data_IF_226952348924
#
_entry.id   IF_226952348924
#
_cell.length_a   1.000
_cell.length_b   1.000
_cell.length_c   1.000
_cell.angle_alpha   90.00
_cell.angle_beta   90.00
_cell.angle_gamma   90.00
#
_symmetry.space_group_name_H-M   'P 1'
#
loop_
_entity.id
_entity.type
_entity.pdbx_description
1 polymer ?
#
# COMPACT_ATOMS: atom_id res chain seq x y z
N UNK A 1 -38.31 26.09 30.79
CA UNK A 1 -37.36 26.01 31.16
C UNK A 1 -37.08 24.52 30.25
N UNK A 2 -36.40 24.90 29.64
CA UNK A 2 -34.76 24.07 28.71
C UNK A 2 -34.03 23.13 29.20
N UNK A 3 -33.64 21.51 28.90
CA UNK A 3 -33.03 21.00 29.59
C UNK A 3 -32.62 20.30 28.08
N UNK A 4 -31.82 21.24 27.51
CA UNK A 4 -30.88 20.64 26.17
C UNK A 4 -30.53 19.27 26.47
N UNK A 5 -30.55 17.94 26.12
CA UNK A 5 -30.08 16.81 26.18
C UNK A 5 -28.35 17.07 25.41
N UNK A 6 -27.39 17.11 26.18
CA UNK A 6 -25.96 17.30 25.83
C UNK A 6 -25.75 15.89 24.91
N UNK A 7 -25.59 15.92 23.54
CA UNK A 7 -25.14 14.75 23.14
C UNK A 7 -23.64 14.47 23.79
N UNK A 8 -23.36 13.63 24.27
CA UNK A 8 -21.99 13.29 23.97
C UNK A 8 -21.67 12.38 23.25
N UNK A 9 -21.07 12.38 22.59
CA UNK A 9 -20.05 11.26 22.22
C UNK A 9 -20.14 9.95 22.82
N UNK A 10 -20.27 9.07 22.70
CA UNK A 10 -19.61 7.98 24.09
C UNK A 10 -18.27 8.22 23.92
N UNK A 11 -17.85 8.26 25.14
CA UNK A 11 -16.86 8.09 25.57
C UNK A 11 -15.73 6.70 25.03
N UNK A 12 -15.22 6.52 24.23
CA UNK A 12 -14.64 5.55 24.10
C UNK A 12 -13.30 4.63 24.72
N UNK A 13 -13.70 3.84 24.69
CA UNK A 13 -12.64 3.06 25.91
C UNK A 13 -11.43 3.46 25.23
N UNK A 14 -10.32 3.53 26.24
CA UNK A 14 -9.05 3.86 26.44
C UNK A 14 -8.63 2.67 25.34
N UNK A 15 -8.41 2.91 23.69
CA UNK A 15 -7.60 2.00 23.14
C UNK A 15 -6.16 1.26 23.19
N UNK A 16 -6.00 0.09 23.54
CA UNK A 16 -5.04 -0.27 24.24
C UNK A 16 -3.73 0.22 23.27
N UNK A 17 -2.76 0.67 24.20
CA UNK A 17 -2.06 1.13 23.62
C UNK A 17 -0.44 -0.02 22.64
N UNK A 18 -0.86 -1.57 22.98
CA UNK A 18 -0.50 -2.77 22.21
C UNK A 18 -1.28 -2.64 21.23
N UNK A 19 -2.23 -1.97 20.98
CA UNK A 19 -2.93 -2.44 19.41
C UNK A 19 -2.35 -1.36 18.66
N UNK A 20 -2.21 -0.11 19.26
CA UNK A 20 -1.35 0.85 18.41
C UNK A 20 -0.03 0.84 18.21
N UNK A 21 0.61 -0.04 18.82
CA UNK A 21 2.02 -0.76 18.89
C UNK A 21 2.18 -1.60 17.53
N UNK A 22 1.34 -2.53 17.39
CA UNK A 22 1.14 -3.56 16.45
C UNK A 22 0.80 -2.50 15.57
N UNK A 23 0.04 -1.87 15.28
CA UNK A 23 -0.77 -1.33 13.70
C UNK A 23 0.69 -0.58 13.06
N UNK A 24 1.26 0.30 14.10
CA UNK A 24 2.55 0.98 13.53
C UNK A 24 3.67 0.03 13.10
N UNK A 25 3.82 -1.20 13.41
CA UNK A 25 4.56 -1.94 13.17
C UNK A 25 4.16 -2.52 11.40
N UNK A 26 2.93 -3.11 11.76
CA UNK A 26 2.30 -3.46 10.43
C UNK A 26 2.90 -2.22 9.35
N UNK A 27 2.45 -0.80 9.53
CA UNK A 27 2.81 -0.34 8.72
C UNK A 27 4.19 0.27 8.22
N UNK A 28 5.10 -0.08 9.03
CA UNK A 28 6.27 0.04 9.07
C UNK A 28 6.75 -1.27 8.34
N UNK A 29 6.40 -2.27 8.56
CA UNK A 29 6.59 -3.30 7.91
C UNK A 29 6.15 -3.53 6.18
N UNK A 30 5.10 -2.61 6.07
CA UNK A 30 4.15 -2.38 4.31
C UNK A 30 5.36 -1.47 4.26
N UNK A 31 5.88 -0.64 4.40
CA UNK A 31 6.79 0.11 3.76
C UNK A 31 8.29 -0.48 3.61
N UNK A 32 8.73 -0.87 4.25
CA UNK A 32 9.94 -1.69 4.21
C UNK A 32 9.71 -2.50 2.91
N UNK A 33 8.77 -3.38 3.06
CA UNK A 33 8.26 -4.36 1.68
C UNK A 33 8.48 -3.36 0.47
N UNK A 34 7.17 -2.08 0.42
CA UNK A 34 7.31 -1.65 -0.52
C UNK A 34 8.67 -0.80 -0.96
N UNK A 35 9.62 -0.05 -0.18
CA UNK A 35 11.01 -0.23 -0.78
C UNK A 35 11.64 -0.88 -1.60
N UNK A 36 11.70 -2.43 -1.04
CA UNK A 36 12.36 -3.15 -1.70
C UNK A 36 11.74 -3.85 -2.75
N UNK A 37 10.18 -3.57 -3.02
CA UNK A 37 9.36 -4.19 -4.54
C UNK A 37 10.15 -2.80 -5.27
N UNK A 38 10.28 -1.74 -5.04
CA UNK A 38 10.47 -0.62 -5.51
C UNK A 38 12.36 -0.33 -6.49
N UNK A 39 13.34 -1.06 -5.48
CA UNK A 39 14.44 -1.25 -5.48
C UNK A 39 14.49 -2.40 -6.77
N UNK A 40 14.03 -3.53 -6.78
CA UNK A 40 13.52 -4.50 -7.42
C UNK A 40 13.51 -3.70 -8.94
N UNK A 41 12.37 -2.99 -8.72
CA UNK A 41 12.32 -2.55 -10.38
C UNK A 41 12.91 -1.41 -11.09
N UNK A 42 13.59 -0.70 -10.14
CA UNK A 42 14.29 0.21 -10.27
C UNK A 42 15.62 -0.82 -10.89
N UNK A 43 16.20 -1.71 -10.32
CA UNK A 43 17.57 -2.58 -10.58
C UNK A 43 17.15 -3.08 -11.78
N UNK A 44 15.69 -3.94 -12.13
CA UNK A 44 15.66 -4.13 -13.51
C UNK A 44 15.19 -3.05 -14.97
N UNK A 45 15.13 -2.21 -14.42
CA UNK A 45 14.77 -1.10 -15.33
C UNK A 45 16.17 -0.21 -15.61
N UNK A 46 17.09 -0.05 -14.68
CA UNK A 46 18.33 0.28 -15.06
C UNK A 46 19.30 -0.29 -15.77
N UNK A 47 18.87 -2.34 -15.32
CA UNK A 47 20.02 -3.22 -16.44
C UNK A 47 19.60 -3.28 -17.70
N UNK A 48 18.12 -3.02 -18.34
CA UNK A 48 17.77 -2.46 -19.46
C UNK A 48 18.14 -1.07 -20.33
N UNK A 49 18.03 -0.20 -19.18
CA UNK A 49 18.94 1.26 -19.75
C UNK A 49 20.25 1.38 -20.01
N UNK A 50 20.77 0.32 -18.85
CA UNK A 50 22.49 0.04 -19.27
C UNK A 50 22.89 -0.56 -20.22
N UNK A 51 22.34 -1.34 -20.56
CA UNK A 51 22.60 -2.76 -22.22
C UNK A 51 22.09 -1.99 -23.22
N UNK A 52 22.57 -1.48 -24.46
CA UNK A 52 21.29 -0.66 -25.53
C UNK A 52 21.44 -1.72 -26.64
N UNK A 53 20.28 -2.02 -26.97
CA UNK A 53 20.43 -3.61 -27.80
C UNK A 53 20.79 -3.28 -29.25
N UNK A 54 22.06 -3.86 -29.26
CA UNK A 54 22.67 -3.28 -30.75
C UNK A 54 21.99 -4.41 -31.98
N UNK A 55 21.90 -5.81 -31.37
CA UNK A 55 21.35 -6.99 -32.18
C UNK A 55 19.62 -7.18 -32.32
N UNK A 56 19.02 -8.00 -33.33
CA UNK A 56 17.73 -8.15 -32.75
C UNK A 56 17.22 -9.44 -32.02
N UNK A 57 18.08 -9.69 -31.51
CA UNK A 57 17.79 -10.97 -30.39
C UNK A 57 18.28 -10.47 -29.22
N UNK A 58 18.86 -9.06 -28.61
CA UNK A 58 19.21 -8.31 -28.00
C UNK A 58 17.62 -7.41 -27.78
N UNK A 59 17.08 -6.78 -29.16
CA UNK A 59 15.51 -6.15 -29.22
C UNK A 59 14.49 -6.83 -28.28
N UNK A 60 14.78 -8.27 -29.01
CA UNK A 60 14.01 -9.01 -28.73
C UNK A 60 13.84 -9.83 -26.91
N UNK A 61 15.30 -9.88 -26.46
CA UNK A 61 15.16 -9.86 -24.63
C UNK A 61 14.33 -8.80 -23.80
N UNK A 62 14.71 -7.75 -24.61
CA UNK A 62 14.67 -6.30 -23.96
C UNK A 62 13.00 -6.53 -23.73
N UNK A 63 12.78 -6.53 -25.02
CA UNK A 63 11.55 -6.57 -24.56
C UNK A 63 10.44 -7.32 -24.22
N UNK A 64 11.31 -8.75 -23.99
CA UNK A 64 10.83 -9.69 -22.95
C UNK A 64 10.90 -9.03 -21.50
N UNK A 65 11.86 -8.79 -20.90
CA UNK A 65 12.33 -7.90 -20.18
C UNK A 65 11.60 -6.64 -19.79
N UNK A 66 11.20 -5.93 -20.51
CA UNK A 66 9.86 -4.83 -20.79
C UNK A 66 8.53 -5.39 -20.27
N UNK A 67 8.10 -6.42 -20.75
CA UNK A 67 7.34 -7.49 -20.70
C UNK A 67 7.03 -7.72 -18.98
N UNK A 68 8.30 -8.57 -18.37
CA UNK A 68 8.09 -8.75 -17.38
C UNK A 68 8.05 -7.61 -16.20
N UNK A 69 8.72 -6.55 -16.32
CA UNK A 69 8.82 -5.41 -15.40
C UNK A 69 7.30 -4.95 -15.30
N UNK A 70 6.55 -4.59 -16.38
CA UNK A 70 5.30 -4.14 -16.60
C UNK A 70 4.22 -4.90 -15.49
N UNK A 71 4.53 -6.37 -15.63
CA UNK A 71 3.90 -7.69 -15.41
C UNK A 71 4.29 -7.63 -13.94
N UNK A 72 5.64 -7.18 -13.35
CA UNK A 72 5.94 -7.24 -11.87
C UNK A 72 5.23 -5.93 -11.48
N UNK A 73 5.06 -4.95 -12.31
CA UNK A 73 4.53 -3.60 -11.54
C UNK A 73 3.18 -3.41 -11.27
N UNK A 74 2.32 -3.80 -12.08
CA UNK A 74 1.00 -4.54 -11.65
C UNK A 74 0.68 -5.35 -10.84
N UNK A 75 1.10 -6.16 -10.76
CA UNK A 75 1.30 -7.10 -9.52
C UNK A 75 1.07 -6.65 -8.10
N UNK A 76 2.44 -5.51 -8.32
CA UNK A 76 2.92 -4.98 -6.92
C UNK A 76 1.30 -3.76 -6.20
N UNK A 77 1.26 -3.06 -7.65
CA UNK A 77 0.10 -2.22 -7.56
C UNK A 77 -1.07 -2.58 -6.87
N UNK A 78 -1.38 -4.33 -7.09
CA UNK A 78 -2.75 -4.77 -6.66
C UNK A 78 -2.26 -4.78 -5.37
N UNK A 79 -1.43 -5.32 -4.93
CA UNK A 79 -0.93 -5.57 -3.62
C UNK A 79 -1.07 -4.46 -2.92
N UNK A 80 -0.18 -3.08 -3.17
CA UNK A 80 -0.35 -1.99 -2.50
C UNK A 80 -2.43 -1.62 -2.61
N UNK A 81 -2.69 -1.70 -3.50
CA UNK A 81 -4.18 -1.83 -3.17
C UNK A 81 -4.94 -2.75 -2.66
N UNK A 82 -4.69 -4.18 -2.10
CA UNK A 82 -5.45 -4.23 -0.74
C UNK A 82 -5.08 -3.85 0.21
N UNK A 83 -3.68 -3.14 0.59
CA UNK A 83 -2.74 -2.75 1.90
C UNK A 83 -3.93 -1.25 1.76
N UNK A 84 -3.92 -0.45 0.98
CA UNK A 84 -4.75 0.41 0.80
C UNK A 84 -6.01 0.64 1.70
N UNK A 85 -7.04 -0.12 1.23
CA UNK A 85 -8.04 -0.85 1.62
C UNK A 85 -8.27 -0.80 2.81
N UNK A 86 -7.12 -2.11 3.62
CA UNK A 86 -7.23 -2.46 4.74
C UNK A 86 -6.75 -1.37 5.62
N UNK A 87 -6.04 -0.54 5.46
CA UNK A 87 -5.29 1.32 6.25
C UNK A 87 -6.71 2.11 5.97
N UNK A 88 -7.71 2.15 5.26
CA UNK A 88 -8.89 2.92 5.18
C UNK A 88 -9.57 2.60 6.11
N UNK A 89 -9.66 1.12 5.90
CA UNK A 89 -10.59 0.81 7.55
C UNK A 89 -10.50 0.86 8.54
N UNK A 90 -8.99 1.04 8.50
CA UNK A 90 -8.48 1.30 10.37
C UNK A 90 -8.39 2.67 10.46
N UNK A 91 -8.30 3.75 9.23
CA UNK A 91 -8.35 5.35 9.38
C UNK A 91 -9.97 5.43 10.01
N UNK A 92 -10.97 4.63 9.17
CA UNK A 92 -12.12 5.18 9.67
C UNK A 92 -12.42 4.77 10.69
N UNK A 93 -12.53 3.32 11.39
CA UNK A 93 -12.26 2.87 12.74
C UNK A 93 -11.69 4.16 13.55
N UNK A 94 -10.15 4.32 13.57
CA UNK A 94 -9.83 5.23 14.39
C UNK A 94 -11.01 6.40 14.73
N UNK A 95 -11.77 6.81 13.28
CA UNK A 95 -11.98 8.26 13.53
C UNK A 95 -13.29 8.05 14.18
N UNK A 96 -14.26 6.90 14.33
CA UNK A 96 -15.22 6.66 14.27
C UNK A 96 -16.32 7.03 13.66
N UNK A 97 -16.35 6.45 12.26
CA UNK A 97 -16.80 6.87 11.12
C UNK A 97 -17.66 5.19 10.87
N UNK A 98 -18.37 5.23 10.35
CA UNK A 98 -18.43 3.92 9.48
C UNK A 98 -18.01 3.51 8.44
N UNK A 99 -17.92 2.18 8.16
CA UNK A 99 -17.29 1.76 6.69
C UNK A 99 -17.90 1.69 5.97
N UNK A 100 -18.47 2.57 5.30
CA UNK A 100 -19.19 2.13 3.50
C UNK A 100 -18.98 0.63 2.85
N UNK A 101 -19.72 -0.02 2.60
CA UNK A 101 -19.42 -0.43 1.99
C UNK A 101 -19.09 -0.50 0.49
N UNK A 102 -17.94 -0.87 -0.06
CA UNK A 102 -17.70 -1.28 -1.02
C UNK A 102 -19.12 -1.45 -1.93
N UNK A 103 -19.11 -0.55 -3.47
CA UNK A 103 -20.36 -0.54 -4.10
C UNK A 103 -20.09 -2.11 -5.32
#
# INVERSE_FOLDING_TARGET
>A
MTKSAKNQPASRPPVDALQYEKLALSAFDLCDRQMGQLDTLITLASSIVRNPAMTRDERRRHRTLLELLVDTAEQYQQEVGCDRELFQVIALDAKGLPVAAPH
#
